data_IF_383731568998
#
_entry.id   IF_383731568998
#
_cell.length_a   1.000
_cell.length_b   1.000
_cell.length_c   1.000
_cell.angle_alpha   90.00
_cell.angle_beta   90.00
_cell.angle_gamma   90.00
#
_symmetry.space_group_name_H-M   'P 1'
#
loop_
_entity.id
_entity.type
_entity.pdbx_description
1 polymer ?
#
# COMPACT_ATOMS: atom_id res chain seq x y z
N UNK A 1 -3.21 42.42 21.44
CA UNK A 1 -3.95 42.14 22.94
C UNK A 1 -3.71 40.33 22.85
N UNK A 2 -2.88 40.13 24.54
CA UNK A 2 -2.71 39.09 24.83
C UNK A 2 -3.60 37.86 24.51
N UNK A 3 -3.94 36.65 24.13
CA UNK A 3 -4.67 35.70 23.80
C UNK A 3 -4.65 34.47 25.22
N UNK A 4 -5.34 33.84 26.31
CA UNK A 4 -5.93 33.29 26.92
C UNK A 4 -6.21 31.97 26.31
N UNK A 5 -5.55 31.19 26.53
CA UNK A 5 -6.68 29.45 26.52
C UNK A 5 -6.50 28.37 28.09
N UNK A 6 -8.01 28.32 27.84
CA UNK A 6 -8.17 27.53 29.19
C UNK A 6 -7.61 25.95 29.51
N UNK A 7 -6.28 25.65 30.14
CA UNK A 7 -5.42 24.14 30.34
C UNK A 7 -6.07 23.82 31.26
N UNK A 8 -6.62 22.01 31.20
CA UNK A 8 -6.40 21.18 32.81
C UNK A 8 -5.49 21.37 33.65
N UNK A 9 -5.44 21.71 34.73
CA UNK A 9 -4.19 21.37 35.49
C UNK A 9 -3.92 20.08 35.22
N UNK A 10 -4.28 18.82 35.77
CA UNK A 10 -4.25 17.37 35.63
C UNK A 10 -5.37 17.42 34.24
N UNK A 11 -4.80 16.58 33.39
CA UNK A 11 -5.16 16.64 31.99
C UNK A 11 -6.62 15.39 32.04
N UNK A 12 -7.86 15.37 31.07
CA UNK A 12 -9.18 14.37 31.45
C UNK A 12 -8.94 12.88 31.22
N UNK A 13 -7.77 12.83 30.57
CA UNK A 13 -6.98 11.51 29.72
C UNK A 13 -6.19 10.82 31.17
N UNK A 14 -5.79 12.02 32.07
CA UNK A 14 -4.92 11.38 33.11
C UNK A 14 -5.90 11.63 34.17
N UNK A 15 -7.20 11.58 34.42
CA UNK A 15 -7.79 11.45 35.11
C UNK A 15 -8.81 12.81 35.95
N UNK A 16 -8.24 14.17 35.11
CA UNK A 16 -8.36 15.39 35.68
C UNK A 16 -10.07 15.71 35.06
N UNK A 17 -10.88 16.35 36.47
CA UNK A 17 -11.97 17.11 36.22
C UNK A 17 -11.98 18.35 35.63
N UNK A 18 -13.44 18.65 35.22
CA UNK A 18 -13.83 19.97 34.59
C UNK A 18 -14.17 20.74 35.92
N UNK A 19 -13.81 20.71 37.08
CA UNK A 19 -13.72 21.69 38.33
C UNK A 19 -13.12 22.36 38.00
N UNK A 20 -13.62 23.98 38.36
CA UNK A 20 -12.20 25.14 38.07
C UNK A 20 -11.21 25.44 38.95
N UNK A 21 -11.41 24.66 39.59
CA UNK A 21 -9.77 24.32 40.53
C UNK A 21 -8.77 23.55 39.86
N UNK A 22 -9.64 22.97 38.95
CA UNK A 22 -8.72 22.18 37.75
C UNK A 22 -8.17 23.24 36.41
N UNK A 23 -8.68 24.28 36.13
CA UNK A 23 -8.60 25.08 35.42
C UNK A 23 -7.98 26.15 35.74
N UNK A 24 -6.94 26.66 34.87
CA UNK A 24 -5.99 27.66 34.43
C UNK A 24 -5.71 28.37 33.06
N UNK A 25 -5.67 30.01 33.27
CA UNK A 25 -5.50 30.93 32.36
C UNK A 25 -4.43 30.59 31.69
N UNK A 26 -3.36 30.62 30.46
CA UNK A 26 -2.23 30.49 30.22
C UNK A 26 -2.36 30.77 28.85
N UNK A 27 -1.46 32.16 28.60
CA UNK A 27 -0.75 32.16 26.98
C UNK A 27 -0.69 30.99 26.12
N UNK A 28 -0.70 31.56 24.97
CA UNK A 28 -1.03 30.15 23.96
C UNK A 28 0.83 29.69 23.76
N UNK A 29 1.49 30.11 24.48
CA UNK A 29 2.99 29.90 24.38
C UNK A 29 3.29 28.85 25.76
N UNK A 30 2.81 29.53 26.66
CA UNK A 30 2.43 28.88 28.19
C UNK A 30 1.90 27.55 28.09
N UNK A 31 0.80 27.28 27.55
CA UNK A 31 -0.40 26.16 27.22
C UNK A 31 0.56 25.24 26.68
N UNK A 32 1.47 25.70 25.50
CA UNK A 32 2.44 24.54 24.56
C UNK A 32 3.61 24.25 25.54
N UNK A 33 3.84 24.84 26.43
CA UNK A 33 4.82 24.86 27.24
C UNK A 33 4.50 23.67 28.24
N UNK A 34 3.23 23.81 28.81
CA UNK A 34 2.64 22.56 29.99
C UNK A 34 2.46 21.20 28.92
N UNK A 35 1.84 21.19 27.68
CA UNK A 35 1.38 19.69 26.89
C UNK A 35 2.85 19.24 26.51
N UNK A 36 4.40 20.02 26.19
CA UNK A 36 5.41 20.23 26.23
C UNK A 36 6.24 19.21 27.32
N UNK A 37 5.81 19.69 28.89
CA UNK A 37 6.59 18.97 30.37
C UNK A 37 5.38 18.37 30.27
N UNK A 38 4.34 17.55 30.13
CA UNK A 38 3.31 16.51 30.27
C UNK A 38 3.87 15.24 29.26
N UNK A 39 4.19 15.92 27.88
CA UNK A 39 4.92 14.76 27.21
C UNK A 39 6.40 14.11 27.56
N UNK A 40 6.92 15.21 28.13
CA UNK A 40 8.03 15.01 28.06
C UNK A 40 8.09 13.83 29.51
N UNK A 41 7.30 14.17 30.54
CA UNK A 41 6.86 13.77 31.78
C UNK A 41 6.45 11.93 31.74
N UNK A 42 5.70 12.20 31.08
CA UNK A 42 4.56 10.87 30.43
C UNK A 42 4.11 10.11 29.55
N UNK A 43 4.79 10.63 28.65
CA UNK A 43 5.22 10.25 27.06
C UNK A 43 4.08 10.11 26.58
N UNK A 44 2.87 10.80 26.65
CA UNK A 44 1.47 11.00 26.07
C UNK A 44 1.84 11.68 24.91
N UNK A 45 1.60 10.51 23.58
CA UNK A 45 1.50 11.13 22.31
C UNK A 45 0.42 12.38 21.78
N UNK A 46 -0.72 12.47 22.62
CA UNK A 46 -1.35 13.39 22.56
C UNK A 46 -1.14 14.58 23.36
N UNK A 47 -0.46 15.06 24.53
CA UNK A 47 0.17 15.59 24.83
C UNK A 47 1.05 16.52 23.57
N UNK A 48 1.94 15.83 23.05
CA UNK A 48 2.96 16.08 21.62
C UNK A 48 2.44 16.40 20.81
N UNK A 49 0.99 15.90 20.30
CA UNK A 49 0.66 16.41 18.93
C UNK A 49 -0.46 18.07 19.61
N UNK A 50 -0.37 18.28 20.88
CA UNK A 50 -1.27 19.48 20.94
C UNK A 50 -0.17 20.81 21.31
N UNK A 51 1.22 19.94 21.59
CA UNK A 51 1.85 21.16 22.39
C UNK A 51 2.71 21.42 20.59
N UNK A 52 2.78 20.65 19.45
CA UNK A 52 2.96 21.01 18.47
C UNK A 52 2.28 21.82 17.56
N UNK A 53 0.86 21.21 17.46
CA UNK A 53 -0.59 21.88 16.98
C UNK A 53 -0.19 23.60 18.00
N UNK A 54 -0.07 24.08 18.85
CA UNK A 54 0.19 25.08 19.64
C UNK A 54 1.48 25.84 19.36
N UNK A 55 2.08 25.39 19.03
CA UNK A 55 3.24 25.96 18.36
C UNK A 55 3.47 25.79 16.67
N UNK A 56 2.30 25.95 15.99
CA UNK A 56 2.25 25.69 14.86
C UNK A 56 3.43 24.64 14.01
N UNK A 57 3.64 23.93 14.92
CA UNK A 57 4.95 22.96 14.04
C UNK A 57 4.20 22.29 13.06
N UNK A 58 2.98 21.44 13.35
CA UNK A 58 1.74 20.99 12.55
C UNK A 58 0.79 21.51 12.28
N UNK A 59 -0.24 21.92 11.24
CA UNK A 59 -1.22 22.25 10.92
C UNK A 59 -2.49 21.46 11.63
N UNK A 60 -3.62 21.61 11.50
CA UNK A 60 -5.23 21.21 12.49
C UNK A 60 -5.08 19.60 11.50
N UNK A 61 -5.10 19.42 10.50
CA UNK A 61 -4.92 18.94 9.66
C UNK A 61 -4.39 17.51 9.62
N UNK A 62 -3.08 17.50 10.09
CA UNK A 62 -2.00 16.48 10.37
C UNK A 62 -2.21 16.20 12.17
N UNK A 63 -2.43 17.25 12.59
CA UNK A 63 -2.86 16.93 14.15
C UNK A 63 -3.91 16.02 14.28
N UNK A 64 -4.95 16.16 13.86
CA UNK A 64 -6.46 15.06 13.13
C UNK A 64 -5.90 14.07 13.43
N UNK A 65 -4.71 13.99 12.27
CA UNK A 65 -4.35 12.79 11.40
C UNK A 65 -3.84 11.83 13.03
N UNK A 66 -2.76 12.58 13.19
CA UNK A 66 -1.98 12.06 14.29
C UNK A 66 -3.04 11.11 15.60
N UNK A 67 -3.68 12.08 15.72
CA UNK A 67 -4.89 11.69 17.00
C UNK A 67 -5.34 10.53 16.92
N UNK A 68 -5.64 10.36 15.51
CA UNK A 68 -6.60 9.58 14.97
C UNK A 68 -5.62 8.22 15.53
N UNK A 69 -4.71 8.12 14.62
CA UNK A 69 -3.36 7.03 14.17
C UNK A 69 -3.04 6.71 15.65
N UNK A 70 -2.77 7.30 16.94
CA UNK A 70 -2.61 6.94 18.10
C UNK A 70 -3.85 6.31 18.97
N UNK A 71 -4.88 6.90 18.60
CA UNK A 71 -6.57 6.41 19.00
C UNK A 71 -6.14 4.42 18.37
N UNK A 72 -6.15 4.36 16.85
CA UNK A 72 -6.52 3.23 16.75
C UNK A 72 -5.00 2.05 17.36
N UNK A 73 -3.78 2.77 17.42
CA UNK A 73 -2.84 1.93 17.96
C UNK A 73 -3.19 0.78 18.63
N UNK A 74 -3.42 0.83 19.87
CA UNK A 74 -4.24 0.27 21.33
C UNK A 74 -5.81 -0.21 21.21
N UNK A 75 -6.63 0.32 19.89
CA UNK A 75 -8.10 -0.74 20.00
C UNK A 75 -8.15 -2.01 19.61
N UNK A 76 -8.64 -2.13 20.29
CA UNK A 76 -8.83 -4.18 20.61
C UNK A 76 -10.49 -3.67 19.68
N UNK A 77 -10.70 -4.18 18.80
CA UNK A 77 -11.76 -4.13 18.15
C UNK A 77 -12.74 -5.66 18.43
N UNK A 78 -14.00 -5.25 18.90
CA UNK A 78 -14.60 -6.78 19.53
C UNK A 78 -15.21 -7.50 18.08
N UNK A 79 -15.18 -8.72 18.16
CA UNK A 79 -15.20 -9.59 17.39
C UNK A 79 -16.87 -10.05 16.47
N UNK A 80 -17.68 -9.26 17.08
CA UNK A 80 -18.89 -8.71 16.16
C UNK A 80 -18.37 -7.64 15.44
N UNK A 81 -17.78 -6.84 15.92
CA UNK A 81 -17.39 -5.92 14.68
C UNK A 81 -16.41 -6.05 13.71
N UNK A 82 -15.44 -7.40 13.87
CA UNK A 82 -14.46 -7.98 13.13
C UNK A 82 -15.52 -9.11 11.93
N UNK A 83 -16.35 -9.31 12.76
CA UNK A 83 -17.53 -10.17 11.74
C UNK A 83 -18.34 -9.43 10.52
N UNK A 84 -18.91 -8.82 11.29
CA UNK A 84 -19.58 -7.44 10.73
C UNK A 84 -18.55 -6.71 9.47
N UNK A 85 -17.66 -6.45 10.01
CA UNK A 85 -16.95 -6.28 8.67
C UNK A 85 -16.08 -6.95 7.74
N UNK A 86 -15.42 -8.33 7.99
CA UNK A 86 -15.58 -9.86 7.16
C UNK A 86 -16.48 -9.69 6.48
N UNK A 87 -17.81 -9.91 6.65
CA UNK A 87 -18.87 -10.03 5.95
C UNK A 87 -19.92 -8.95 5.08
N UNK A 88 -19.62 -7.82 5.45
CA UNK A 88 -19.49 -6.79 4.23
C UNK A 88 -18.60 -7.18 3.43
N UNK A 89 -17.15 -7.18 3.91
CA UNK A 89 -16.24 -7.20 2.48
C UNK A 89 -16.04 -8.80 1.61
N UNK A 90 -16.88 -9.76 2.22
CA UNK A 90 -17.07 -11.03 1.53
C UNK A 90 -18.12 -10.71 0.42
N UNK A 91 -19.45 -10.07 0.91
CA UNK A 91 -20.27 -9.44 0.05
C UNK A 91 -20.10 -8.50 -0.96
N UNK A 92 -18.79 -7.28 -0.80
CA UNK A 92 -18.48 -6.65 -1.52
C UNK A 92 -17.88 -6.71 -2.50
N UNK A 93 -16.68 -8.26 -2.38
CA UNK A 93 -16.36 -9.21 -2.99
C UNK A 93 -17.12 -10.18 -3.98
N UNK A 94 -18.50 -10.12 -3.86
CA UNK A 94 -18.97 -11.41 -4.17
C UNK A 94 -19.17 -10.56 -5.51
N UNK A 95 -19.49 -9.44 -5.37
CA UNK A 95 -19.89 -9.19 -6.80
C UNK A 95 -18.54 -9.34 -8.28
N UNK A 96 -18.38 -9.65 -9.33
CA UNK A 96 -17.39 -9.58 -10.41
C UNK A 96 -16.91 -8.21 -10.34
N UNK A 97 -17.35 -7.31 -10.60
CA UNK A 97 -17.32 -6.17 -11.20
C UNK A 97 -16.44 -5.80 -9.84
N UNK A 98 -16.74 -5.84 -8.57
CA UNK A 98 -16.27 -5.28 -7.58
C UNK A 98 -14.78 -5.53 -7.54
N UNK A 99 -14.68 -6.99 -7.77
CA UNK A 99 -13.28 -8.15 -7.98
C UNK A 99 -12.54 -7.10 -8.55
N UNK A 100 -13.11 -7.33 -10.03
CA UNK A 100 -12.19 -6.74 -11.36
C UNK A 100 -11.99 -5.23 -11.07
N UNK A 101 -12.61 -4.34 -10.47
CA UNK A 101 -12.40 -2.71 -10.15
C UNK A 101 -10.93 -2.85 -9.27
N UNK A 102 -11.34 -3.22 -7.96
CA UNK A 102 -10.22 -3.74 -6.77
C UNK A 102 -8.75 -4.36 -7.32
N UNK A 103 -8.78 -5.27 -8.48
CA UNK A 103 -7.60 -5.69 -8.95
C UNK A 103 -7.07 -4.53 -9.50
N UNK A 104 -7.88 -4.00 -10.73
CA UNK A 104 -7.27 -2.64 -11.71
C UNK A 104 -6.79 -1.83 -11.05
N UNK A 105 -6.99 -1.31 -9.58
CA UNK A 105 -6.67 -0.61 -8.83
C UNK A 105 -5.61 -0.56 -8.42
N UNK A 106 -5.68 -2.19 -7.64
CA UNK A 106 -4.09 -2.58 -6.85
C UNK A 106 -3.07 -2.87 -8.40
N UNK A 107 -3.41 -3.32 -9.28
CA UNK A 107 -2.50 -3.21 -10.54
C UNK A 107 -1.60 -2.22 -10.58
N UNK A 108 -2.72 -1.38 -11.13
CA UNK A 108 -2.61 0.32 -11.30
C UNK A 108 -1.18 0.76 -10.17
N UNK A 109 -1.31 1.18 -9.19
CA UNK A 109 -0.94 1.28 -8.16
C UNK A 109 0.52 0.56 -8.20
N UNK A 110 0.55 -0.89 -8.27
CA UNK A 110 1.44 -1.39 -8.22
C UNK A 110 2.78 -1.27 -8.95
N UNK A 111 1.77 -1.26 -10.48
CA UNK A 111 2.92 -0.33 -12.01
C UNK A 111 3.33 1.29 -11.58
N UNK A 112 2.78 1.61 -11.03
CA UNK A 112 2.75 3.39 -10.54
C UNK A 112 4.25 3.47 -9.82
N UNK A 113 4.12 2.99 -8.39
CA UNK A 113 4.66 2.89 -7.01
C UNK A 113 5.95 2.19 -8.28
N UNK A 114 5.83 1.31 -8.83
CA UNK A 114 7.44 0.66 -9.50
C UNK A 114 7.91 1.33 -10.40
N UNK A 115 7.47 2.26 -11.07
CA UNK A 115 7.68 3.91 -12.16
C UNK A 115 8.53 4.47 -11.26
N UNK A 116 8.08 4.73 -10.00
CA UNK A 116 9.13 6.07 -9.00
C UNK A 116 9.73 5.76 -8.32
N UNK A 117 10.51 4.70 -8.19
CA UNK A 117 11.47 3.83 -7.58
C UNK A 117 12.62 4.15 -8.59
N UNK A 118 13.69 4.62 -7.74
CA UNK A 118 14.95 4.62 -8.64
C UNK A 118 15.58 2.99 -8.62
N UNK A 119 16.66 3.32 -9.21
CA UNK A 119 16.98 2.05 -9.89
C UNK A 119 17.86 1.34 -8.66
N UNK A 120 18.21 2.20 -7.70
CA UNK A 120 19.07 1.26 -6.35
C UNK A 120 18.02 0.82 -5.77
N UNK A 121 16.47 1.38 -5.02
CA UNK A 121 15.25 1.50 -4.60
C UNK A 121 14.50 0.12 -5.33
N UNK A 122 14.82 -0.16 -6.16
CA UNK A 122 14.32 -1.15 -7.87
C UNK A 122 15.13 -2.41 -7.25
N UNK A 123 16.36 -2.14 -7.51
CA UNK A 123 17.43 -3.42 -6.60
C UNK A 123 17.64 -4.31 -5.21
N UNK A 124 17.52 -2.88 -4.24
CA UNK A 124 16.97 -3.25 -2.54
C UNK A 124 15.89 -4.01 -3.09
N UNK A 125 14.53 -3.81 -3.75
CA UNK A 125 13.48 -4.40 -3.40
C UNK A 125 13.39 -5.81 -4.34
N UNK A 126 14.04 -5.89 -5.04
CA UNK A 126 14.42 -7.34 -6.26
C UNK A 126 14.92 -8.32 -4.70
N UNK A 127 16.23 -7.65 -4.23
CA UNK A 127 17.29 -8.50 -3.50
C UNK A 127 16.35 -8.81 -2.32
N UNK A 128 15.62 -8.08 -1.47
CA UNK A 128 14.91 -8.33 -0.26
C UNK A 128 14.12 -9.32 -0.67
N UNK A 129 13.27 -9.23 -2.00
CA UNK A 129 12.14 -10.42 -2.61
C UNK A 129 13.05 -11.50 -2.56
N UNK A 130 14.38 -11.61 -2.95
CA UNK A 130 15.17 -12.80 -3.04
C UNK A 130 15.43 -13.27 -1.86
N UNK A 131 15.28 -12.89 -0.22
CA UNK A 131 16.18 -13.37 0.83
C UNK A 131 14.79 -14.03 1.60
N UNK A 132 14.68 -15.14 1.66
CA UNK A 132 14.38 -15.46 2.98
C UNK A 132 14.23 -14.98 4.22
N UNK A 133 13.51 -14.73 4.79
CA UNK A 133 13.31 -14.11 6.52
C UNK A 133 14.37 -15.16 7.01
N UNK A 134 15.14 -15.13 8.18
CA UNK A 134 15.76 -15.80 8.65
C UNK A 134 14.67 -16.09 9.55
N UNK A 135 15.25 -18.02 10.16
CA UNK A 135 14.79 -18.38 10.71
C UNK A 135 13.16 -19.20 9.44
N UNK A 136 13.02 -18.76 8.48
CA UNK A 136 12.34 -19.28 7.28
C UNK A 136 11.71 -20.47 7.35
N UNK A 137 11.27 -21.43 8.19
CA UNK A 137 11.13 -22.77 7.81
C UNK A 137 9.90 -23.02 6.77
N UNK A 138 10.41 -23.91 6.06
CA UNK A 138 9.38 -23.96 4.76
C UNK A 138 7.99 -25.00 5.71
N UNK A 139 6.97 -24.79 5.11
CA UNK A 139 6.17 -25.54 6.01
C UNK A 139 5.85 -27.29 5.44
N UNK A 140 5.82 -28.43 6.01
CA UNK A 140 6.27 -29.84 5.76
C UNK A 140 4.44 -29.64 5.02
N UNK A 141 4.78 -30.45 3.73
CA UNK A 141 3.88 -30.33 2.78
C UNK A 141 3.29 -29.34 1.45
N UNK A 142 4.21 -28.47 1.99
CA UNK A 142 4.58 -27.27 0.85
C UNK A 142 6.03 -27.32 -0.54
N UNK A 143 6.47 -28.61 -0.12
CA UNK A 143 6.74 -29.24 -1.34
C UNK A 143 5.62 -29.67 -2.45
N UNK A 144 5.20 -28.97 -3.26
CA UNK A 144 4.23 -29.33 -4.47
C UNK A 144 5.60 -30.47 -5.25
N UNK A 145 4.81 -31.70 -5.15
CA UNK A 145 5.61 -33.02 -6.13
C UNK A 145 5.67 -32.28 -7.02
N UNK A 146 6.55 -32.68 -8.65
CA UNK A 146 6.85 -31.77 -9.21
C UNK A 146 5.43 -32.52 -10.34
N UNK A 147 4.67 -33.43 -9.89
CA UNK A 147 3.52 -34.09 -10.51
C UNK A 147 2.54 -32.77 -10.17
N UNK A 148 2.40 -32.36 -8.34
CA UNK A 148 1.69 -31.56 -8.16
C UNK A 148 1.57 -30.54 -8.60
N UNK A 149 3.08 -29.53 -9.26
CA UNK A 149 3.25 -28.33 -9.66
C UNK A 149 3.05 -28.30 -11.43
N UNK A 150 3.05 -29.83 -11.57
CA UNK A 150 2.89 -29.67 -13.26
C UNK A 150 0.87 -29.51 -13.53
N UNK A 151 -0.08 -30.38 -12.22
CA UNK A 151 -0.97 -30.38 -12.18
C UNK A 151 -1.61 -28.88 -11.94
N UNK A 152 -1.24 -27.95 -11.09
CA UNK A 152 -0.83 -27.00 -10.85
C UNK A 152 -0.53 -25.69 -11.91
N UNK A 153 0.20 -26.03 -13.03
CA UNK A 153 0.81 -25.69 -14.55
C UNK A 153 -0.19 -25.45 -15.03
N UNK A 154 -0.93 -27.12 -15.03
CA UNK A 154 -2.23 -27.25 -16.27
C UNK A 154 -3.38 -26.80 -15.66
N UNK A 155 -3.81 -26.25 -14.19
CA UNK A 155 -4.87 -25.67 -13.54
C UNK A 155 -4.68 -24.58 -13.61
N UNK A 156 -3.52 -23.56 -13.89
CA UNK A 156 -3.35 -22.28 -14.34
C UNK A 156 -4.51 -22.01 -15.58
N UNK A 157 -5.80 -21.53 -15.33
CA UNK A 157 -6.23 -21.27 -16.27
C UNK A 157 -5.89 -19.63 -16.96
N UNK A 158 -5.82 -20.06 -18.31
CA UNK A 158 -5.10 -18.73 -18.99
C UNK A 158 -6.49 -18.14 -19.74
N UNK A 159 -7.79 -18.33 -19.31
CA UNK A 159 -9.34 -17.96 -19.09
C UNK A 159 -9.33 -20.04 -20.85
N UNK A 160 -9.96 -20.38 -20.53
CA UNK A 160 -10.46 -21.95 -21.20
C UNK A 160 -9.63 -22.85 -21.97
N UNK A 161 -9.80 -23.87 -21.09
CA UNK A 161 -9.04 -25.18 -21.87
C UNK A 161 -8.97 -24.82 -23.06
N UNK A 162 -7.86 -25.01 -23.89
CA UNK A 162 -7.72 -25.00 -25.77
C UNK A 162 -7.84 -26.38 -26.02
N UNK A 163 -8.89 -27.16 -26.60
CA UNK A 163 -8.39 -28.21 -27.17
C UNK A 163 -7.85 -28.69 -28.22
N UNK A 164 -7.54 -29.82 -28.58
CA UNK A 164 -6.36 -29.92 -29.49
C UNK A 164 -6.93 -29.60 -30.75
N UNK A 165 -8.28 -29.35 -31.16
CA UNK A 165 -8.23 -28.82 -32.24
C UNK A 165 -7.81 -27.18 -32.33
N UNK A 166 -8.07 -26.73 -30.92
CA UNK A 166 -8.00 -25.22 -30.65
C UNK A 166 -6.51 -25.05 -31.13
N UNK A 167 -5.74 -25.61 -30.47
CA UNK A 167 -3.96 -25.44 -30.76
C UNK A 167 -3.83 -25.76 -32.10
N UNK A 168 -4.20 -26.81 -33.09
CA UNK A 168 -4.17 -26.86 -34.52
C UNK A 168 -4.59 -25.38 -34.81
N UNK A 169 -5.83 -24.82 -34.14
CA UNK A 169 -6.27 -23.22 -35.24
C UNK A 169 -5.26 -22.26 -34.69
N UNK A 170 -4.45 -22.19 -33.56
CA UNK A 170 -3.73 -21.59 -33.16
C UNK A 170 -2.48 -21.54 -34.15
N UNK A 171 -2.44 -22.71 -33.90
CA UNK A 171 -0.69 -23.63 -34.78
C UNK A 171 -0.80 -23.05 -36.17
N UNK A 172 -1.93 -23.20 -37.17
CA UNK A 172 -2.42 -22.80 -38.52
C UNK A 172 -2.36 -21.13 -38.46
N UNK A 173 -3.08 -20.39 -37.65
CA UNK A 173 -3.18 -18.81 -37.64
C UNK A 173 -1.99 -18.53 -37.18
N UNK A 174 -0.98 -19.06 -36.57
CA UNK A 174 0.50 -18.65 -36.73
C UNK A 174 1.15 -19.18 -38.01
N UNK A 175 1.03 -19.82 -38.72
CA UNK A 175 1.67 -20.16 -40.03
C UNK A 175 2.00 -19.01 -40.60
N UNK A 176 2.91 -18.59 -41.14
CA UNK A 176 3.13 -17.14 -41.74
C UNK A 176 3.28 -16.17 -41.31
N UNK A 177 3.01 -16.07 -40.20
CA UNK A 177 3.12 -14.53 -39.45
C UNK A 177 4.88 -14.79 -38.42
N UNK A 178 5.37 -14.41 -39.27
CA UNK A 178 7.13 -14.23 -38.94
C UNK A 178 7.43 -14.09 -37.28
N UNK A 179 7.75 -15.28 -36.93
CA UNK A 179 7.71 -14.95 -35.29
C UNK A 179 9.08 -15.51 -35.10
N UNK A 180 10.38 -15.75 -34.35
CA UNK A 180 11.67 -16.02 -34.06
C UNK A 180 12.62 -15.76 -35.37
N UNK A 181 13.86 -16.30 -36.02
CA UNK A 181 14.37 -15.91 -36.76
C UNK A 181 13.59 -15.64 -38.51
N UNK A 182 12.22 -16.01 -38.73
CA UNK A 182 11.57 -15.64 -40.06
C UNK A 182 11.20 -14.25 -39.90
N UNK A 183 11.28 -13.59 -38.54
CA UNK A 183 10.38 -12.68 -38.86
C UNK A 183 11.44 -11.91 -39.47
N UNK A 184 10.86 -10.48 -40.24
CA UNK A 184 11.38 -9.95 -41.18
C UNK A 184 12.35 -8.46 -40.37
N UNK A 185 11.88 -8.50 -39.10
CA UNK A 185 13.05 -7.73 -38.33
C UNK A 185 14.04 -8.24 -37.38
N UNK A 186 14.07 -9.65 -37.47
CA UNK A 186 15.26 -10.39 -36.57
C UNK A 186 16.47 -9.71 -37.41
N UNK A 187 16.90 -9.69 -38.67
CA UNK A 187 17.99 -9.25 -39.29
C UNK A 187 18.34 -7.55 -39.37
N UNK A 188 19.44 -7.68 -38.58
CA UNK A 188 20.20 -6.32 -38.14
C UNK A 188 20.12 -5.09 -39.66
N UNK A 189 20.01 -5.47 -40.95
CA UNK A 189 20.22 -5.02 -42.10
C UNK A 189 18.69 -4.87 -41.92
N UNK A 190 17.30 -5.21 -41.79
CA UNK A 190 16.20 -4.64 -41.73
C UNK A 190 15.45 -3.91 -40.64
N UNK A 191 16.32 -3.92 -39.36
CA UNK A 191 16.49 -2.90 -38.54
C UNK A 191 16.67 -1.76 -38.59
N UNK A 192 17.50 -1.14 -39.80
CA UNK A 192 18.51 -0.17 -39.87
C UNK A 192 17.88 0.76 -41.18
N UNK A 193 16.98 -0.29 -42.09
CA UNK A 193 16.87 0.38 -43.34
C UNK A 193 15.02 1.15 -43.21
N UNK A 194 14.41 0.25 -41.82
CA UNK A 194 13.11 0.99 -41.05
C UNK A 194 13.59 2.04 -39.98
N UNK A 195 14.59 2.14 -39.17
CA UNK A 195 14.65 3.01 -39.00
C UNK A 195 15.24 4.43 -39.31
N UNK A 196 15.98 4.19 -40.26
CA UNK A 196 16.63 5.04 -41.75
C UNK A 196 15.38 5.92 -41.92
N UNK A 197 14.15 4.95 -42.43
CA UNK A 197 13.25 5.20 -42.98
C UNK A 197 11.84 6.31 -41.96
N UNK A 198 12.27 6.11 -40.98
CA UNK A 198 11.11 6.88 -39.52
C UNK A 198 12.33 8.15 -39.44
N UNK A 199 13.68 8.75 -40.23
CA UNK A 199 14.12 9.94 -39.50
C UNK A 199 13.96 10.87 -40.75
N UNK A 200 12.85 12.04 -39.96
CA UNK A 200 11.73 12.68 -41.25
C UNK A 200 10.67 13.17 -41.11
N UNK A 201 10.07 11.73 -40.15
CA UNK A 201 8.72 12.20 -40.12
C UNK A 201 8.31 12.73 -38.84
N UNK A 202 8.08 14.28 -38.74
CA UNK A 202 7.88 14.85 -38.00
C UNK A 202 6.50 14.84 -37.50
N UNK A 203 6.36 14.54 -36.02
CA UNK A 203 5.51 14.21 -35.39
C UNK A 203 4.30 15.37 -35.66
#
# INVERSE_FOLDING_TARGET
>A
MTIYHKHHIVPKHMGGTDDPSNLIELTVEEHAEAHKALWEEHGSEYDKIAWLSLTKQIDNAEARILSVIEWNKNRIISEETKEKLSNRMKEYYSVPENRKKASKATKKGMKDWWKNLSEQERQDWIERCKKRPDGWIQPKGWNLSDETREKMRGSRNPYGCQSEEHKKNISKNRKGKGTGENNAMAKEENRKKVSESKIGRKR
#
